data_IF_686614335986
#
_entry.id   IF_686614335986
#
_cell.length_a   1.000
_cell.length_b   1.000
_cell.length_c   1.000
_cell.angle_alpha   90.00
_cell.angle_beta   90.00
_cell.angle_gamma   90.00
#
_symmetry.space_group_name_H-M   'P 1'
#
loop_
_entity.id
_entity.type
_entity.pdbx_description
1 polymer ?
#
# COMPACT_ATOMS: atom_id res chain seq x y z
N UNK A 1 -11.12 -25.07 13.36
CA UNK A 1 -10.31 -23.72 13.60
C UNK A 1 -9.18 -24.15 13.30
N UNK A 2 -8.44 -25.12 14.07
CA UNK A 2 -7.30 -25.53 14.03
C UNK A 2 -6.66 -25.71 12.29
N UNK A 3 -7.68 -26.94 11.85
CA UNK A 3 -7.32 -27.48 10.47
C UNK A 3 -7.33 -26.19 9.85
N UNK A 4 -8.36 -25.18 9.65
CA UNK A 4 -8.59 -23.87 8.72
C UNK A 4 -7.30 -23.32 8.86
N UNK A 5 -6.90 -22.74 10.12
CA UNK A 5 -5.82 -21.86 10.54
C UNK A 5 -4.25 -22.47 9.73
N UNK A 6 -3.78 -23.88 9.75
CA UNK A 6 -2.83 -24.52 9.40
C UNK A 6 -3.19 -24.37 7.47
N UNK A 7 -4.34 -24.71 7.23
CA UNK A 7 -4.78 -24.56 5.52
C UNK A 7 -4.10 -23.03 4.99
N UNK A 8 -5.15 -21.85 5.99
CA UNK A 8 -4.13 -20.39 5.66
C UNK A 8 -3.04 -20.00 5.83
N UNK A 9 -1.89 -20.47 6.81
CA UNK A 9 -0.61 -20.76 7.05
C UNK A 9 0.31 -21.01 5.76
N UNK A 10 -0.57 -22.60 5.08
CA UNK A 10 0.41 -23.02 4.27
C UNK A 10 -0.04 -21.93 2.77
N UNK A 11 -1.09 -21.56 2.76
CA UNK A 11 -1.58 -20.84 1.59
C UNK A 11 -1.07 -19.02 1.17
N UNK A 12 -0.76 -18.85 2.87
CA UNK A 12 0.19 -17.78 2.98
C UNK A 12 1.20 -17.70 2.78
N UNK A 13 2.18 -19.19 3.28
CA UNK A 13 3.32 -19.64 2.87
C UNK A 13 3.40 -19.21 1.58
N UNK A 14 2.58 -19.90 0.79
CA UNK A 14 3.01 -19.99 -0.44
C UNK A 14 2.96 -18.29 -1.33
N UNK A 15 1.76 -18.06 -1.13
CA UNK A 15 1.84 -16.66 -1.85
C UNK A 15 2.14 -15.49 -1.23
N UNK A 16 3.34 -15.49 -0.12
CA UNK A 16 4.25 -14.44 0.19
C UNK A 16 5.26 -15.45 0.09
N UNK A 17 5.54 -16.46 -0.39
CA UNK A 17 6.60 -17.40 -0.21
C UNK A 17 7.84 -17.06 -1.61
N UNK A 18 8.94 -17.79 -1.80
CA UNK A 18 9.57 -17.25 -3.00
C UNK A 18 9.00 -17.34 -4.38
N UNK A 19 8.43 -18.51 -4.61
CA UNK A 19 7.63 -18.74 -5.81
C UNK A 19 7.59 -17.28 -6.22
N UNK A 20 5.80 -16.43 -5.82
CA UNK A 20 5.04 -15.53 -5.83
C UNK A 20 5.96 -14.06 -5.46
N UNK A 21 6.84 -14.22 -4.92
CA UNK A 21 7.53 -12.92 -4.77
C UNK A 21 8.69 -12.87 -6.18
N UNK A 22 8.76 -14.44 -6.53
CA UNK A 22 9.70 -14.38 -7.54
C UNK A 22 9.04 -13.80 -9.02
N UNK A 23 7.83 -14.19 -9.57
CA UNK A 23 6.99 -14.14 -9.85
C UNK A 23 6.18 -12.99 -10.08
N UNK A 24 6.08 -12.10 -9.40
CA UNK A 24 6.12 -10.27 -8.74
C UNK A 24 7.21 -9.40 -9.24
N UNK A 25 8.00 -9.75 -9.04
CA UNK A 25 9.68 -9.09 -9.67
C UNK A 25 9.76 -9.65 -11.01
N UNK A 26 9.68 -10.97 -11.45
CA UNK A 26 9.59 -11.54 -12.49
C UNK A 26 9.13 -10.92 -13.65
N UNK A 27 7.92 -10.35 -13.61
CA UNK A 27 6.55 -9.71 -14.14
C UNK A 27 7.04 -8.35 -14.65
N UNK A 28 7.40 -7.65 -13.14
CA UNK A 28 8.26 -6.09 -13.24
C UNK A 28 9.50 -6.32 -13.99
N UNK A 29 10.42 -7.19 -14.32
CA UNK A 29 11.76 -7.17 -14.77
C UNK A 29 11.17 -7.47 -16.24
N UNK A 30 10.32 -8.24 -16.74
CA UNK A 30 10.51 -8.53 -18.25
C UNK A 30 9.14 -7.43 -18.61
N UNK A 31 8.44 -6.59 -17.80
CA UNK A 31 7.62 -5.56 -18.45
C UNK A 31 8.65 -4.20 -18.28
N UNK A 32 9.39 -4.60 -17.44
CA UNK A 32 10.22 -3.33 -17.52
C UNK A 32 11.25 -2.71 -18.59
N UNK A 33 11.79 -4.41 -19.42
CA UNK A 33 12.52 -4.74 -20.68
C UNK A 33 11.75 -4.65 -21.34
N UNK A 34 10.48 -4.80 -21.67
CA UNK A 34 9.36 -4.84 -22.71
C UNK A 34 9.20 -3.14 -22.96
N UNK A 35 9.04 -2.28 -22.49
CA UNK A 35 8.95 -1.10 -22.25
C UNK A 35 10.34 0.10 -22.58
N UNK A 36 11.05 -0.87 -22.30
CA UNK A 36 12.17 -0.22 -22.55
C UNK A 36 12.69 0.87 -21.22
N UNK A 37 12.99 -0.03 -20.16
CA UNK A 37 13.20 0.47 -18.73
C UNK A 37 12.44 2.32 -18.40
N UNK A 38 10.98 2.36 -18.87
CA UNK A 38 10.43 4.29 -18.61
C UNK A 38 10.99 4.36 -17.23
N UNK A 39 10.63 3.88 -16.62
CA UNK A 39 10.83 4.26 -15.22
C UNK A 39 12.38 5.21 -14.60
N UNK A 40 13.14 4.61 -15.90
CA UNK A 40 14.26 5.24 -16.00
C UNK A 40 14.35 6.31 -17.05
N UNK A 41 14.36 5.54 -18.33
CA UNK A 41 15.06 6.37 -19.30
C UNK A 41 13.86 7.59 -19.41
N UNK A 42 12.47 7.43 -18.86
CA UNK A 42 11.39 8.73 -18.84
C UNK A 42 11.50 9.40 -17.78
N UNK A 43 12.55 9.45 -16.57
CA UNK A 43 12.46 10.42 -15.64
C UNK A 43 11.71 12.06 -15.63
N UNK A 44 12.34 12.34 -16.48
CA UNK A 44 12.02 13.81 -16.40
C UNK A 44 10.65 13.86 -17.21
N UNK A 45 10.07 12.82 -18.01
CA UNK A 45 9.05 12.75 -18.53
C UNK A 45 8.07 12.28 -17.64
N UNK A 46 8.26 11.66 -16.96
CA UNK A 46 7.58 11.34 -15.91
C UNK A 46 6.76 12.13 -14.74
N UNK A 47 8.34 12.56 -13.89
CA UNK A 47 8.26 13.63 -13.46
C UNK A 47 7.88 15.19 -13.50
N UNK A 48 7.71 15.97 -14.89
CA UNK A 48 7.13 16.97 -15.67
C UNK A 48 5.84 16.63 -15.14
N UNK A 49 5.32 15.23 -15.71
CA UNK A 49 3.76 15.11 -16.04
C UNK A 49 2.81 14.41 -14.71
N UNK A 50 3.61 14.38 -13.41
CA UNK A 50 2.63 14.06 -12.54
C UNK A 50 3.56 14.69 -11.32
N UNK A 51 4.41 14.99 -10.81
CA UNK A 51 4.87 16.33 -9.37
C UNK A 51 4.85 17.35 -10.33
N UNK A 52 5.13 17.52 -12.01
CA UNK A 52 4.77 18.93 -11.74
C UNK A 52 3.82 19.47 -12.15
N UNK A 53 2.40 18.35 -12.01
CA UNK A 53 1.47 19.13 -12.00
C UNK A 53 0.46 19.18 -10.99
N UNK A 54 1.17 18.68 -9.96
CA UNK A 54 0.45 18.37 -8.48
C UNK A 54 -0.22 19.92 -8.33
N UNK A 55 0.14 20.65 -8.59
CA UNK A 55 -0.23 21.96 -7.99
C UNK A 55 -1.35 22.66 -9.36
N UNK A 56 -1.28 21.87 -10.37
CA UNK A 56 -2.27 22.41 -11.30
C UNK A 56 -3.77 21.85 -11.30
N UNK A 57 -5.25 22.73 -11.05
CA UNK A 57 -5.86 22.33 -10.80
C UNK A 57 -6.34 21.80 -12.33
N UNK A 58 -6.81 20.22 -12.33
CA UNK A 58 -7.51 19.74 -13.07
C UNK A 58 -8.86 19.94 -13.01
N UNK A 59 -9.43 19.81 -14.71
CA UNK A 59 -11.48 19.76 -14.45
C UNK A 59 -11.41 18.14 -14.20
N UNK A 60 -12.52 18.01 -13.72
CA UNK A 60 -13.16 16.28 -13.98
C UNK A 60 -14.58 16.31 -14.07
N UNK A 61 -15.24 15.67 -15.01
CA UNK A 61 -17.08 15.50 -15.64
C UNK A 61 -17.45 14.92 -14.48
N UNK A 62 -18.90 14.78 -14.75
CA UNK A 62 -19.65 13.31 -13.87
C UNK A 62 -19.20 12.03 -14.20
N UNK A 63 -19.00 11.77 -13.33
CA UNK A 63 -18.70 10.29 -12.85
C UNK A 63 -17.23 9.78 -13.09
N UNK A 64 -16.29 11.60 -12.94
CA UNK A 64 -14.80 11.24 -12.99
C UNK A 64 -14.42 11.80 -11.72
N UNK A 65 -13.05 11.95 -11.59
CA UNK A 65 -12.18 12.49 -10.61
C UNK A 65 -10.38 13.29 -11.26
N UNK A 66 -10.38 13.81 -10.81
CA UNK A 66 -8.73 14.61 -11.33
C UNK A 66 -8.16 13.39 -11.51
N UNK A 67 -6.75 13.77 -12.57
CA UNK A 67 -5.65 12.44 -12.59
C UNK A 67 -5.49 12.39 -10.96
N UNK A 68 -4.83 13.72 -10.02
CA UNK A 68 -4.09 13.69 -9.19
C UNK A 68 -5.28 13.31 -7.85
N UNK A 69 -6.76 13.57 -8.09
CA UNK A 69 -7.77 12.76 -7.26
C UNK A 69 -7.37 11.25 -7.26
N UNK A 70 -7.43 10.69 -8.37
CA UNK A 70 -6.71 9.30 -8.65
C UNK A 70 -5.80 9.11 -8.33
N UNK A 71 -4.61 9.53 -8.39
CA UNK A 71 -3.37 8.98 -7.34
C UNK A 71 -3.54 8.96 -6.26
N UNK A 72 -3.79 10.80 -5.51
CA UNK A 72 -4.23 10.37 -4.18
C UNK A 72 -4.92 9.36 -3.00
N UNK A 73 -6.25 9.12 -4.49
CA UNK A 73 -6.52 7.68 -3.75
C UNK A 73 -5.66 6.59 -4.08
N UNK A 74 -5.29 6.21 -4.49
CA UNK A 74 -4.45 5.25 -4.86
C UNK A 74 -3.23 5.27 -3.95
N UNK A 75 -2.57 6.20 -3.68
CA UNK A 75 -1.66 6.45 -2.57
C UNK A 75 -2.32 6.45 -1.03
N UNK A 76 -3.47 7.20 -0.89
CA UNK A 76 -4.09 6.54 0.20
C UNK A 76 -4.33 5.42 0.73
N UNK A 77 -4.99 4.16 -0.33
CA UNK A 77 -4.69 3.00 -0.28
C UNK A 77 -3.10 2.29 0.28
N UNK A 78 -2.41 2.84 -0.34
CA UNK A 78 -0.64 2.27 -0.36
C UNK A 78 -0.26 3.08 0.86
N UNK A 79 -0.31 4.30 1.09
CA UNK A 79 0.17 4.76 2.24
C UNK A 79 -0.63 4.44 3.45
N UNK A 80 -0.25 3.49 4.46
CA UNK A 80 -0.69 2.85 5.37
C UNK A 80 -0.01 2.29 6.61
N UNK A 81 -0.25 1.55 7.36
CA UNK A 81 0.62 1.00 8.56
C UNK A 81 1.42 0.19 8.00
N UNK A 82 1.78 -0.30 6.65
CA UNK A 82 2.32 -0.83 6.22
C UNK A 82 4.05 -0.39 5.82
N UNK A 83 3.97 1.25 5.40
CA UNK A 83 5.08 2.00 5.44
C UNK A 83 5.99 2.16 6.76
N UNK A 84 5.03 1.79 8.37
CA UNK A 84 5.27 2.25 9.19
C UNK A 84 6.06 0.75 10.33
N UNK A 85 5.32 0.61 10.14
CA UNK A 85 4.86 -0.89 10.93
C UNK A 85 5.32 -1.87 10.01
N UNK A 86 4.95 -2.19 8.85
CA UNK A 86 5.10 -3.20 8.23
C UNK A 86 7.02 -3.50 7.50
N UNK A 87 7.36 -1.63 7.33
CA UNK A 87 8.87 -1.71 7.06
C UNK A 87 9.56 -1.90 8.27
N UNK A 88 9.27 -1.39 9.34
CA UNK A 88 10.30 -2.14 11.17
C UNK A 88 10.14 -3.53 10.81
N UNK A 89 8.78 -4.26 10.42
CA UNK A 89 8.44 -5.38 11.14
C UNK A 89 9.63 -6.46 10.04
N UNK A 90 9.85 -5.51 8.48
CA UNK A 90 10.84 -6.28 7.47
C UNK A 90 12.13 -6.65 8.28
N UNK A 91 12.66 -5.24 8.57
CA UNK A 91 14.39 -4.62 9.43
C UNK A 91 14.65 -5.51 10.51
N UNK A 92 13.09 -5.68 11.43
CA UNK A 92 13.44 -6.11 12.80
C UNK A 92 13.71 -8.06 12.44
N UNK A 93 13.13 -8.45 11.47
CA UNK A 93 12.76 -9.93 10.74
C UNK A 93 13.82 -10.17 10.09
N UNK A 94 14.29 -9.37 9.07
CA UNK A 94 15.09 -9.63 8.01
C UNK A 94 16.28 -8.66 7.83
N UNK A 95 16.64 -7.97 8.97
CA UNK A 95 18.23 -7.53 8.93
C UNK A 95 17.76 -5.98 8.34
N UNK A 96 18.66 -5.13 8.30
CA UNK A 96 18.81 -4.45 7.53
C UNK A 96 19.05 -4.25 6.06
N UNK A 97 19.42 -5.34 5.17
CA UNK A 97 19.07 -5.95 3.86
C UNK A 97 17.83 -6.11 3.73
N UNK A 98 16.80 -6.27 4.38
CA UNK A 98 15.28 -5.90 3.83
C UNK A 98 15.07 -4.77 3.13
N UNK A 99 16.09 -3.83 3.55
CA UNK A 99 15.96 -2.50 2.84
C UNK A 99 16.01 -2.51 1.30
N UNK A 100 17.07 -3.15 1.18
CA UNK A 100 17.69 -2.91 -0.36
C UNK A 100 16.66 -3.70 -1.15
N UNK A 101 16.18 -5.40 -0.52
CA UNK A 101 15.25 -6.03 -1.10
C UNK A 101 14.28 -5.26 -1.61
N UNK A 102 13.40 -4.55 -0.79
CA UNK A 102 12.19 -3.59 -0.67
C UNK A 102 12.79 -2.43 -1.85
N UNK A 103 13.76 -1.75 -1.64
CA UNK A 103 14.12 -1.15 -3.01
C UNK A 103 14.28 -1.52 -4.83
N UNK A 104 14.15 -2.97 -4.21
CA UNK A 104 14.67 -3.81 -5.85
C UNK A 104 13.03 -3.97 -6.53
N UNK A 105 12.28 -4.20 -5.16
CA UNK A 105 11.10 -4.93 -5.73
C UNK A 105 9.95 -3.69 -6.13
N UNK A 106 10.59 -2.49 -5.51
CA UNK A 106 9.72 -1.03 -5.77
C UNK A 106 10.14 -0.57 -7.23
N UNK A 107 11.51 -0.46 -7.44
CA UNK A 107 12.55 -0.21 -9.06
C UNK A 107 11.58 -1.07 -9.93
N UNK A 108 11.21 -1.96 -10.05
CA UNK A 108 10.62 -2.78 -11.16
C UNK A 108 9.13 -3.06 -11.03
N UNK A 109 8.56 -2.75 -9.62
CA UNK A 109 6.92 -2.24 -9.05
C UNK A 109 6.82 -1.49 -9.77
N UNK A 110 7.50 -0.36 -10.14
CA UNK A 110 6.54 1.00 -10.91
C UNK A 110 6.51 0.75 -12.20
N UNK A 111 7.10 -0.54 -12.88
CA UNK A 111 6.52 -0.87 -14.22
C UNK A 111 5.29 -1.41 -14.18
N UNK A 112 5.51 -2.56 -13.46
CA UNK A 112 3.81 -3.09 -13.22
C UNK A 112 2.99 -2.22 -12.65
N UNK A 113 3.20 -1.22 -11.88
CA UNK A 113 2.31 -0.52 -11.65
C UNK A 113 1.78 0.62 -12.44
N UNK A 114 2.93 1.07 -13.45
CA UNK A 114 2.37 1.64 -14.81
C UNK A 114 1.58 0.53 -15.58
N UNK A 115 2.03 -0.12 -15.94
CA UNK A 115 0.94 -0.97 -16.45
C UNK A 115 0.10 -1.43 -16.51
N UNK A 116 -0.43 -1.66 -14.72
CA UNK A 116 -2.12 -2.03 -14.25
C UNK A 116 -2.72 -0.55 -15.09
N UNK A 117 -2.16 0.62 -14.39
CA UNK A 117 -2.92 1.61 -14.66
C UNK A 117 -2.97 2.00 -16.12
N UNK A 118 -1.83 1.64 -16.90
CA UNK A 118 -2.74 2.12 -18.41
C UNK A 118 -3.70 0.98 -18.87
N UNK A 119 -3.60 -0.37 -18.16
CA UNK A 119 -4.94 -1.48 -18.43
C UNK A 119 -5.92 -0.86 -18.00
N UNK A 120 -5.77 -0.46 -16.95
CA UNK A 120 -6.88 -0.02 -15.96
C UNK A 120 -7.94 0.92 -16.75
N UNK A 121 -7.08 2.32 -17.37
CA UNK A 121 -7.40 3.55 -17.74
C UNK A 121 -8.38 2.93 -19.50
N UNK A 122 -7.61 2.24 -19.82
CA UNK A 122 -7.98 1.40 -21.56
C UNK A 122 -9.10 0.80 -21.42
N UNK A 123 -9.46 -0.36 -20.56
CA UNK A 123 -10.62 -1.44 -20.65
C UNK A 123 -10.93 -1.26 -19.14
N UNK A 124 -11.60 0.56 -18.64
CA UNK A 124 -12.70 1.18 -18.43
C UNK A 124 -13.66 0.68 -18.80
N UNK A 125 -15.54 1.18 -18.42
CA UNK A 125 -15.97 0.95 -18.52
C UNK A 125 -17.14 2.00 -17.26
N UNK A 126 -18.60 2.62 -17.99
CA UNK A 126 -19.37 3.65 -17.87
C UNK A 126 -20.08 2.55 -16.75
N UNK A 127 -20.50 2.64 -15.84
CA UNK A 127 -21.42 1.80 -15.00
C UNK A 127 -23.04 2.49 -14.77
N UNK A 128 -23.78 1.92 -14.52
CA UNK A 128 -25.52 2.42 -14.72
C UNK A 128 -25.23 3.64 -14.15
N UNK A 129 -24.74 4.22 -13.11
CA UNK A 129 -24.71 5.55 -12.63
C UNK A 129 -23.80 6.69 -13.20
N UNK A 130 -23.53 6.44 -14.35
CA UNK A 130 -22.25 7.41 -15.05
C UNK A 130 -20.87 6.79 -14.71
N UNK A 131 -20.11 6.91 -13.57
CA UNK A 131 -19.21 6.74 -13.03
C UNK A 131 -18.26 6.20 -13.66
N UNK A 132 -16.67 6.16 -14.02
CA UNK A 132 -15.96 5.06 -14.29
C UNK A 132 -15.52 4.03 -13.51
N UNK A 133 -15.67 2.70 -14.19
CA UNK A 133 -15.42 1.76 -13.26
C UNK A 133 -13.81 0.91 -13.87
N UNK A 134 -13.24 0.04 -13.44
CA UNK A 134 -11.50 -0.26 -13.97
C UNK A 134 -11.44 -1.27 -12.86
N UNK A 135 -10.00 -1.85 -12.83
CA UNK A 135 -9.59 -2.59 -12.54
C UNK A 135 -8.98 -3.88 -13.32
N UNK A 136 -8.22 -4.25 -12.45
CA UNK A 136 -8.14 -6.23 -12.89
C UNK A 136 -9.22 -6.76 -13.37
N UNK A 137 -10.20 -6.70 -12.95
CA UNK A 137 -11.69 -7.35 -13.24
C UNK A 137 -12.15 -7.13 -14.43
N UNK A 138 -11.99 -5.81 -14.87
CA UNK A 138 -12.23 -5.12 -16.07
C UNK A 138 -11.14 -5.60 -17.33
N UNK A 139 -9.97 -5.28 -17.34
CA UNK A 139 -9.01 -5.47 -18.11
C UNK A 139 -8.85 -7.28 -18.15
N UNK A 140 -9.29 -7.81 -17.04
CA UNK A 140 -9.43 -9.23 -17.90
C UNK A 140 -10.75 -9.86 -18.83
N UNK A 141 -11.76 -9.21 -18.31
CA UNK A 141 -13.02 -8.97 -18.94
C UNK A 141 -13.31 -8.62 -20.19
N UNK A 142 -12.52 -7.35 -20.95
CA UNK A 142 -12.71 -6.33 -21.74
C UNK A 142 -10.84 -6.82 -22.79
N UNK A 143 -10.08 -6.71 -22.39
CA UNK A 143 -8.58 -6.98 -22.54
C UNK A 143 -8.78 -8.84 -23.21
N UNK A 144 -9.00 -10.03 -22.26
CA UNK A 144 -9.13 -10.86 -22.43
C UNK A 144 -10.48 -11.70 -23.17
N UNK A 145 -11.29 -11.09 -22.94
CA UNK A 145 -12.51 -11.25 -23.37
C UNK A 145 -13.25 -12.04 -22.93
N UNK A 146 -14.44 -12.79 -23.16
CA UNK A 146 -15.71 -13.47 -22.28
C UNK A 146 -15.20 -14.90 -22.07
N UNK A 147 -14.43 -15.84 -22.47
CA UNK A 147 -13.70 -16.75 -21.60
C UNK A 147 -13.15 -16.28 -20.31
N UNK A 148 -12.77 -15.55 -20.22
CA UNK A 148 -11.51 -15.02 -18.77
C UNK A 148 -12.12 -14.09 -17.82
N UNK A 149 -13.78 -13.81 -18.46
CA UNK A 149 -14.63 -13.08 -17.14
C UNK A 149 -14.42 -13.79 -15.86
N UNK A 150 -14.57 -15.17 -15.90
CA UNK A 150 -14.60 -15.66 -14.23
C UNK A 150 -12.97 -15.56 -13.74
N UNK A 151 -11.94 -15.29 -14.54
CA UNK A 151 -10.87 -15.00 -13.83
C UNK A 151 -11.25 -13.63 -13.17
N UNK A 152 -11.33 -12.27 -13.98
CA UNK A 152 -12.33 -10.95 -13.28
C UNK A 152 -13.02 -11.38 -12.17
N UNK A 153 -14.25 -12.73 -12.08
CA UNK A 153 -14.97 -12.45 -11.06
C UNK A 153 -14.30 -12.77 -9.73
N UNK A 154 -12.91 -14.31 -10.32
CA UNK A 154 -12.15 -14.56 -8.95
C UNK A 154 -11.54 -13.19 -8.80
N UNK A 155 -11.03 -12.57 -8.79
CA UNK A 155 -10.45 -10.93 -8.78
C UNK A 155 -11.13 -10.45 -7.53
N UNK A 156 -12.45 -10.23 -8.03
CA UNK A 156 -13.39 -9.17 -7.78
C UNK A 156 -14.10 -10.17 -6.51
N UNK A 157 -13.98 -11.23 -6.08
CA UNK A 157 -14.46 -11.37 -4.88
C UNK A 157 -13.61 -11.74 -3.82
N UNK A 158 -12.23 -11.64 -4.17
CA UNK A 158 -10.83 -11.47 -3.37
C UNK A 158 -10.91 -9.91 -2.97
N UNK A 159 -10.77 -9.38 -3.79
CA UNK A 159 -10.57 -8.06 -3.89
C UNK A 159 -11.96 -7.09 -2.93
N UNK A 160 -12.92 -7.66 -2.95
CA UNK A 160 -14.40 -7.27 -2.06
C UNK A 160 -14.18 -7.88 -0.81
N UNK A 161 -14.03 -9.51 -0.57
CA UNK A 161 -13.18 -9.77 0.95
C UNK A 161 -12.17 -8.83 1.52
N UNK A 162 -10.89 -9.10 0.83
CA UNK A 162 -9.53 -8.51 1.71
C UNK A 162 -10.18 -6.94 1.94
N UNK A 163 -10.80 -5.88 1.38
CA UNK A 163 -10.65 -4.68 2.12
C UNK A 163 -11.46 -4.82 3.19
N UNK A 164 -12.28 -5.97 3.24
CA UNK A 164 -13.00 -5.84 5.09
C UNK A 164 -11.62 -6.01 5.64
N UNK A 165 -10.56 -6.87 5.69
CA UNK A 165 -9.40 -6.98 6.31
C UNK A 165 -8.08 -6.44 6.35
N UNK A 166 -7.22 -6.30 5.02
CA UNK A 166 -6.44 -5.35 5.21
C UNK A 166 -6.32 -3.83 5.29
N UNK A 167 -7.62 -3.50 4.33
CA UNK A 167 -8.18 -2.16 4.39
C UNK A 167 -9.15 -1.60 5.27
N UNK A 168 -9.68 -2.45 6.06
CA UNK A 168 -10.68 -2.27 7.28
C UNK A 168 -10.25 -2.38 8.40
N UNK A 169 -10.74 -3.27 9.17
CA UNK A 169 -9.78 -4.35 10.47
C UNK A 169 -8.90 -3.89 10.60
N UNK A 170 -7.55 -4.45 10.15
CA UNK A 170 -6.34 -4.02 10.20
C UNK A 170 -6.12 -3.15 10.32
N UNK A 171 -6.07 -1.69 9.77
CA UNK A 171 -6.48 -0.42 9.86
C UNK A 171 -6.98 0.43 10.91
N UNK A 172 -8.09 0.22 10.84
CA UNK A 172 -9.14 0.83 12.46
C UNK A 172 -7.81 0.37 13.96
N UNK A 173 -7.82 -1.34 13.85
CA UNK A 173 -7.25 -1.52 14.75
C UNK A 173 -5.93 -0.65 15.52
N UNK A 174 -5.21 -0.77 14.18
CA UNK A 174 -3.79 0.14 14.63
C UNK A 174 -4.07 1.31 15.30
N UNK A 175 -4.82 2.31 14.81
CA UNK A 175 -5.00 3.23 15.13
C UNK A 175 -5.54 3.12 16.47
N UNK A 176 -6.84 2.63 16.68
CA UNK A 176 -7.00 2.05 18.17
C UNK A 176 -5.81 2.08 19.26
N UNK A 177 -4.78 0.91 18.82
CA UNK A 177 -3.93 0.89 19.31
C UNK A 177 -2.43 1.77 20.15
N UNK A 178 -2.62 2.31 18.65
CA UNK A 178 -1.83 3.57 18.94
C UNK A 178 -2.60 4.58 19.24
N UNK A 179 -3.99 5.07 19.81
CA UNK A 179 -4.51 5.97 20.22
C UNK A 179 -4.53 5.58 22.00
N UNK A 180 -4.66 4.43 22.16
CA UNK A 180 -4.93 3.58 23.24
C UNK A 180 -3.66 3.82 24.13
N UNK A 181 -2.19 3.69 23.05
CA UNK A 181 -0.85 3.64 23.57
C UNK A 181 -0.65 5.19 23.83
N UNK A 182 -0.80 6.19 23.61
CA UNK A 182 -0.75 7.61 23.76
C UNK A 182 -1.95 7.95 24.99
N UNK A 183 -2.75 6.97 25.47
CA UNK A 183 -3.81 7.69 26.23
C UNK A 183 -2.98 7.06 27.80
N UNK A 184 -2.34 5.94 27.71
CA UNK A 184 -1.60 5.11 28.91
C UNK A 184 -0.52 6.14 29.29
N UNK A 185 0.42 6.78 27.80
CA UNK A 185 1.76 7.29 28.17
C UNK A 185 1.32 8.68 28.97
N UNK A 186 0.30 9.22 28.75
CA UNK A 186 -0.46 10.46 29.45
C UNK A 186 -0.98 10.41 30.79
N UNK A 187 -1.93 8.92 30.90
CA UNK A 187 -2.81 8.88 31.89
C UNK A 187 -2.73 7.45 32.30
N UNK A 188 -1.85 6.80 33.29
CA UNK A 188 -1.90 5.50 33.65
C UNK A 188 -3.25 5.08 33.95
N UNK A 189 -4.02 5.55 34.53
CA UNK A 189 -5.69 5.40 34.56
C UNK A 189 -6.31 4.57 33.20
N UNK A 190 -5.52 5.32 32.42
CA UNK A 190 -6.53 5.11 31.04
C UNK A 190 -6.10 3.44 30.27
N UNK A 191 -5.21 2.55 31.14
CA UNK A 191 -4.76 1.26 30.94
C UNK A 191 -5.99 0.41 31.81
N UNK A 192 -6.64 0.98 32.25
CA UNK A 192 -7.84 0.28 32.89
C UNK A 192 -9.48 0.44 31.71
N UNK A 193 -9.13 0.95 31.08
CA UNK A 193 -10.24 1.52 29.93
C UNK A 193 -9.87 1.57 28.39
N UNK A 194 -9.31 0.41 28.32
CA UNK A 194 -8.58 0.34 26.93
C UNK A 194 -9.89 -0.25 25.99
N UNK A 195 -10.41 -1.18 26.18
CA UNK A 195 -11.69 -0.99 25.50
C UNK A 195 -12.43 -0.50 25.22
N UNK A 196 -12.80 0.45 26.02
CA UNK A 196 -13.54 1.89 25.73
C UNK A 196 -13.12 2.84 25.00
N UNK A 197 -11.37 3.11 25.35
CA UNK A 197 -10.67 3.91 24.38
C UNK A 197 -10.76 3.36 23.29
N UNK A 198 -10.49 1.98 22.79
CA UNK A 198 -11.11 1.53 21.32
C UNK A 198 -12.12 1.76 20.89
N UNK A 199 -13.10 1.60 21.50
CA UNK A 199 -14.53 1.61 20.83
C UNK A 199 -14.79 2.85 20.66
N UNK A 200 -14.50 3.96 21.41
CA UNK A 200 -14.86 5.26 20.72
C UNK A 200 -13.90 5.89 19.54
N UNK A 201 -12.76 5.42 19.63
CA UNK A 201 -12.01 5.79 18.29
C UNK A 201 -12.39 5.11 17.31
N UNK A 202 -12.94 3.58 17.15
CA UNK A 202 -13.69 3.00 16.28
C UNK A 202 -14.66 3.44 15.54
N UNK A 203 -15.98 4.23 16.58
CA UNK A 203 -16.71 5.17 16.35
C UNK A 203 -16.30 6.10 15.86
N UNK A 204 -15.58 6.89 16.13
CA UNK A 204 -15.34 8.65 15.32
C UNK A 204 -14.47 7.82 13.97
N UNK A 205 -13.63 7.19 13.78
CA UNK A 205 -13.15 6.96 12.55
C UNK A 205 -13.98 6.11 11.44
N UNK A 206 -15.33 5.55 12.22
CA UNK A 206 -16.28 5.18 11.31
C UNK A 206 -17.94 5.77 11.03
N UNK A 207 -17.82 7.08 11.86
CA UNK A 207 -18.65 8.12 11.23
C UNK A 207 -17.56 9.01 10.39
N UNK A 208 -16.68 9.10 10.54
CA UNK A 208 -15.71 9.79 9.63
C UNK A 208 -15.67 9.37 8.72
N UNK A 209 -15.03 8.05 7.84
CA UNK A 209 -15.71 7.40 7.04
C UNK A 209 -16.44 7.02 6.51
N UNK A 210 -17.72 7.31 6.98
CA UNK A 210 -19.61 6.89 6.49
C UNK A 210 -19.94 8.45 6.23
N UNK A 211 -19.28 9.54 6.47
CA UNK A 211 -19.36 10.99 5.73
C UNK A 211 -18.48 10.80 4.38
N UNK A 212 -17.46 10.66 4.31
CA UNK A 212 -16.57 10.57 3.13
C UNK A 212 -17.20 9.44 2.07
N UNK A 213 -17.74 8.42 2.51
CA UNK A 213 -18.38 7.09 1.55
C UNK A 213 -19.53 7.80 0.96
N UNK A 214 -20.38 8.20 1.79
CA UNK A 214 -22.04 9.02 1.51
C UNK A 214 -21.41 9.67 -0.08
N UNK A 215 -20.83 10.42 0.34
CA UNK A 215 -20.43 11.59 -1.35
C UNK A 215 -20.03 10.67 -2.81
N UNK A 216 -19.79 9.24 -2.49
CA UNK A 216 -19.03 8.10 -3.53
C UNK A 216 -17.36 8.63 -3.62
N UNK A 217 -17.23 8.37 -5.29
CA UNK A 217 -15.67 8.39 -5.59
C UNK A 217 -15.52 9.94 -5.77
N UNK A 218 -16.26 10.82 -6.50
CA UNK A 218 -15.88 12.36 -6.20
C UNK A 218 -15.13 12.76 -4.84
N UNK A 219 -16.14 12.61 -3.42
CA UNK A 219 -15.84 12.86 -2.40
C UNK A 219 -14.75 12.59 -1.91
N UNK A 220 -14.51 11.21 -2.06
CA UNK A 220 -13.14 9.86 -1.41
C UNK A 220 -11.82 11.05 -2.14
N UNK A 221 -12.15 11.24 -3.36
CA UNK A 221 -11.21 11.65 -4.50
C UNK A 221 -10.79 13.34 -3.69
N UNK A 222 -11.84 13.98 -3.40
CA UNK A 222 -11.56 15.52 -2.61
C UNK A 222 -10.86 15.10 -1.48
N UNK A 223 -11.35 14.39 -0.63
CA UNK A 223 -10.94 14.03 0.78
C UNK A 223 -9.40 13.77 0.65
N UNK A 224 -8.86 12.53 -0.17
CA UNK A 224 -7.73 11.98 -0.36
C UNK A 224 -6.86 12.97 -0.59
N UNK A 225 -7.19 13.95 -1.88
CA UNK A 225 -6.01 15.06 -2.66
C UNK A 225 -6.11 15.74 -1.29
N UNK A 226 -6.23 16.00 -0.34
CA UNK A 226 -5.96 16.79 0.55
C UNK A 226 -5.35 15.97 1.73
N UNK A 227 -5.66 15.19 2.21
CA UNK A 227 -5.34 14.25 3.38
C UNK A 227 -3.67 13.68 3.06
N UNK A 228 -3.33 13.05 1.67
CA UNK A 228 -2.58 12.41 1.56
C UNK A 228 -1.47 13.30 1.85
N UNK A 229 -1.10 14.52 0.64
CA UNK A 229 0.09 15.60 0.58
C UNK A 229 -0.27 15.91 2.08
N UNK A 230 -0.70 16.36 2.64
CA UNK A 230 -0.52 16.82 4.32
C UNK A 230 -0.55 16.23 5.23
N UNK A 231 -0.53 14.80 4.91
CA UNK A 231 0.14 12.84 6.25
C UNK A 231 1.40 13.05 5.32
N UNK A 232 1.66 12.95 4.32
CA UNK A 232 3.01 12.87 3.59
C UNK A 232 4.01 13.78 4.65
N UNK A 233 3.96 15.07 4.36
CA UNK A 233 4.43 16.39 4.41
C UNK A 233 5.04 16.44 5.87
N UNK A 234 3.64 15.89 6.97
CA UNK A 234 3.76 16.01 8.48
C UNK A 234 4.83 14.59 8.96
N UNK A 235 4.48 13.46 8.32
CA UNK A 235 5.79 12.59 8.55
C UNK A 235 6.83 12.35 7.81
N UNK A 236 6.91 13.15 6.78
CA UNK A 236 8.48 13.44 6.24
C UNK A 236 9.24 14.65 6.86
N UNK A 237 8.88 15.17 7.68
CA UNK A 237 9.36 15.98 8.21
C UNK A 237 9.86 15.62 9.52
N UNK A 238 8.53 15.16 10.18
CA UNK A 238 9.04 14.53 11.54
C UNK A 238 10.60 12.99 11.84
N UNK A 239 10.39 12.93 10.21
CA UNK A 239 11.08 11.84 10.29
C UNK A 239 12.89 12.30 9.87
N UNK A 240 12.56 13.13 8.85
CA UNK A 240 14.18 13.65 8.44
C UNK A 240 14.71 14.45 9.77
N UNK A 241 13.48 15.04 10.53
CA UNK A 241 14.41 15.61 12.22
C UNK A 241 15.12 14.53 12.48
N UNK A 242 14.70 13.40 12.76
CA UNK A 242 15.44 12.40 13.49
C UNK A 242 16.46 11.78 12.15
N UNK A 243 16.70 12.02 11.40
CA UNK A 243 17.41 11.43 10.24
C UNK A 243 18.68 12.57 10.30
N UNK A 244 18.59 13.62 10.54
CA UNK A 244 18.97 14.66 10.58
C UNK A 244 20.33 14.78 12.29
N UNK A 245 19.29 14.61 12.90
CA UNK A 245 19.74 14.58 14.71
C UNK A 245 20.91 12.98 14.69
N UNK A 246 20.50 12.27 13.68
CA UNK A 246 21.25 10.88 13.43
C UNK A 246 22.17 11.06 12.02
N UNK A 247 22.87 12.19 12.35
CA UNK A 247 23.11 12.50 10.59
C UNK A 247 24.83 11.53 10.19
N UNK A 248 25.35 11.65 11.07
CA UNK A 248 26.77 10.61 11.22
C UNK A 248 26.58 9.24 11.24
N UNK A 249 25.01 8.54 11.64
CA UNK A 249 25.14 7.01 11.44
C UNK A 249 24.83 7.19 10.24
N UNK A 250 24.19 7.83 8.74
CA UNK A 250 23.69 7.82 8.13
C UNK A 250 24.60 7.00 6.94
N UNK A 251 26.03 6.96 6.97
CA UNK A 251 26.84 6.10 5.62
C UNK A 251 27.25 5.23 6.38
N UNK A 252 26.99 4.83 7.78
CA UNK A 252 26.79 3.56 8.26
C UNK A 252 25.63 2.68 8.17
N UNK A 253 24.44 3.53 8.15
CA UNK A 253 23.66 2.42 8.08
C UNK A 253 23.41 2.27 6.29
N UNK A 254 23.77 3.26 5.44
CA UNK A 254 23.72 2.66 4.00
C UNK A 254 24.47 1.43 4.14
N UNK A 255 25.74 1.39 4.42
CA UNK A 255 26.62 0.54 4.27
C UNK A 255 26.25 -0.41 4.87
N UNK A 256 25.44 -1.16 5.88
CA UNK A 256 24.52 -2.08 6.44
C UNK A 256 23.54 -2.29 5.94
N UNK A 257 22.35 -1.48 5.01
CA UNK A 257 21.65 -2.08 4.42
C UNK A 257 22.16 -2.65 3.09
N UNK A 258 22.97 -2.32 2.71
CA UNK A 258 24.19 -2.81 1.55
C UNK A 258 24.39 -4.17 1.62
N UNK A 259 25.34 -4.19 2.85
CA UNK A 259 25.86 -5.41 3.45
C UNK A 259 24.81 -6.18 3.84
N UNK A 260 24.50 -6.33 4.64
CA UNK A 260 22.97 -6.48 5.00
C UNK A 260 22.33 -7.46 4.05
N UNK A 261 22.34 -7.02 2.71
CA UNK A 261 21.41 -7.69 1.69
C UNK A 261 22.26 -8.80 1.52
N UNK A 262 23.82 -8.53 1.17
CA UNK A 262 23.83 -9.91 0.86
C UNK A 262 24.90 -10.93 1.80
N UNK A 263 24.64 -10.34 3.16
CA UNK A 263 25.66 -10.93 3.82
C UNK A 263 25.09 -10.34 5.31
N UNK A 264 23.45 -10.88 5.40
CA UNK A 264 23.07 -10.29 6.76
C UNK A 264 23.36 -10.86 8.43
N UNK A 265 24.06 -11.95 8.35
CA UNK A 265 24.72 -12.43 9.51
C UNK A 265 26.31 -11.61 9.95
N UNK A 266 26.72 -10.53 9.16
CA UNK A 266 27.65 -10.13 9.12
C UNK A 266 27.48 -8.76 9.85
N UNK A 267 26.39 -8.27 10.04
CA UNK A 267 25.59 -6.75 10.20
C UNK A 267 24.56 -7.41 11.29
N UNK A 268 23.67 -8.24 11.84
CA UNK A 268 22.86 -8.73 13.14
C UNK A 268 23.82 -9.47 13.84
N UNK A 269 24.97 -9.44 13.80
CA UNK A 269 25.94 -10.26 14.53
C UNK A 269 25.67 -12.06 14.59
N UNK A 270 25.01 -12.03 13.39
CA UNK A 270 24.05 -13.81 13.64
C UNK A 270 22.63 -14.03 14.41
N UNK A 271 22.22 -12.98 15.08
CA UNK A 271 21.25 -13.01 15.43
C UNK A 271 19.82 -13.37 14.66
N UNK A 272 19.24 -14.69 15.09
CA UNK A 272 18.26 -15.34 14.72
C UNK A 272 18.27 -15.87 13.12
N UNK A 273 19.57 -16.43 13.06
CA UNK A 273 19.70 -17.17 11.63
C UNK A 273 18.92 -16.14 10.47
N UNK A 274 18.90 -14.61 11.03
CA UNK A 274 18.69 -14.02 9.47
C UNK A 274 19.73 -14.20 8.08
N UNK A 275 18.93 -14.98 7.27
CA UNK A 275 19.56 -15.16 6.19
C UNK A 275 19.35 -14.64 4.90
N UNK A 276 20.03 -14.46 4.07
CA UNK A 276 19.77 -13.35 2.26
C UNK A 276 18.60 -13.79 2.12
N UNK A 277 17.84 -15.40 2.08
CA UNK A 277 16.23 -15.74 1.69
C UNK A 277 15.47 -15.21 2.59
N UNK A 278 15.95 -14.68 4.24
CA UNK A 278 14.60 -14.07 4.92
C UNK A 278 14.61 -12.56 4.73
N UNK A 279 15.94 -11.89 4.61
CA UNK A 279 16.44 -10.46 3.87
C UNK A 279 15.30 -10.45 2.68
N UNK A 280 15.62 -10.92 1.62
CA UNK A 280 14.95 -10.98 0.49
C UNK A 280 13.45 -11.20 0.73
N UNK A 281 13.18 -12.03 1.32
CA UNK A 281 11.53 -12.56 1.47
C UNK A 281 11.04 -11.48 1.95
N UNK A 282 11.72 -10.88 3.31
CA UNK A 282 10.86 -9.76 4.23
C UNK A 282 10.57 -8.70 3.51
N UNK A 283 11.86 -8.42 2.47
CA UNK A 283 12.45 -6.95 1.88
C UNK A 283 10.93 -6.96 0.82
N UNK A 284 11.06 -7.87 -0.07
CA UNK A 284 10.13 -7.89 -1.15
C UNK A 284 8.71 -7.67 -1.21
N UNK A 285 8.49 -8.54 0.40
CA UNK A 285 7.34 -9.17 0.17
C UNK A 285 6.48 -7.84 0.83
N UNK A 286 7.19 -7.23 2.11
CA UNK A 286 6.84 -6.13 2.43
C UNK A 286 6.61 -4.71 1.46
N UNK A 287 8.09 -4.68 0.87
CA UNK A 287 7.75 -3.28 -0.92
C UNK A 287 6.18 -4.08 -1.12
N UNK A 288 6.16 -4.75 -1.61
CA UNK A 288 5.03 -4.98 -2.36
C UNK A 288 3.95 -5.20 -1.68
N UNK A 289 3.67 -5.81 -0.36
CA UNK A 289 2.55 -5.22 0.62
C UNK A 289 2.29 -3.99 0.96
N UNK A 290 3.46 -2.83 0.95
CA UNK A 290 3.28 -1.60 0.83
C UNK A 290 2.63 -0.63 -0.54
N UNK A 291 3.47 -0.95 -1.37
CA UNK A 291 3.56 -0.16 -2.51
C UNK A 291 2.28 -1.15 -3.88
N UNK A 292 1.72 -2.11 -2.75
CA UNK A 292 0.63 -3.40 -4.36
C UNK A 292 0.79 -3.32 -5.22
N UNK A 293 2.40 -3.12 -5.62
CA UNK A 293 2.32 -3.24 -7.34
C UNK A 293 2.14 -5.08 -7.90
N UNK A 294 1.66 -5.13 -8.61
CA UNK A 294 1.24 -6.41 -8.69
C UNK A 294 -0.35 -7.45 -7.45
N UNK A 295 -0.56 -6.44 -7.43
CA UNK A 295 -1.72 -7.10 -6.28
C UNK A 295 -3.09 -6.54 -7.14
N UNK A 296 -2.94 -5.40 -7.97
CA UNK A 296 -3.77 -5.01 -8.98
C UNK A 296 -5.00 -4.11 -7.81
N UNK A 297 -4.79 -3.69 -7.12
CA UNK A 297 -5.93 -2.99 -5.74
C UNK A 297 -6.18 -1.57 -6.80
N UNK A 298 -5.03 -1.01 -6.51
CA UNK A 298 -4.37 0.80 -7.15
C UNK A 298 -5.22 1.07 -8.55
N UNK A 299 -4.98 0.15 -9.50
CA UNK A 299 -5.82 0.30 -10.94
C UNK A 299 -7.29 0.36 -10.50
N UNK A 300 -7.60 0.54 -10.04
CA UNK A 300 -9.37 0.62 -9.88
C UNK A 300 -9.47 1.99 -9.33
N UNK A 301 -8.64 2.85 -8.52
CA UNK A 301 -9.01 4.02 -8.13
C UNK A 301 -8.52 4.80 -9.42
N UNK A 302 -7.39 4.38 -10.27
CA UNK A 302 -7.06 5.06 -11.50
C UNK A 302 -8.11 5.28 -12.40
N UNK A 303 -8.81 4.18 -12.38
CA UNK A 303 -9.60 4.02 -13.77
C UNK A 303 -10.93 5.16 -13.95
N UNK A 304 -10.93 5.43 -12.27
CA UNK A 304 -11.92 6.79 -12.20
C UNK A 304 -11.23 8.14 -12.78
N UNK A 305 -10.42 7.92 -13.33
CA UNK A 305 -9.77 9.57 -14.23
C UNK A 305 -10.19 10.01 -15.12
N UNK A 306 -10.22 11.35 -14.97
CA UNK A 306 -10.42 12.35 -16.22
C UNK A 306 -9.88 12.24 -17.68
N UNK A 307 -8.95 11.54 -17.02
CA UNK A 307 -7.63 11.08 -18.28
C UNK A 307 -7.63 10.59 -18.95
N UNK A 308 -8.03 10.67 -20.13
CA UNK A 308 -7.99 10.14 -21.74
C UNK A 308 -6.95 9.00 -22.01
N UNK A 309 -5.84 10.00 -21.75
CA UNK A 309 -4.79 9.17 -22.37
C UNK A 309 -4.47 7.89 -21.14
N UNK A 310 -4.12 6.43 -21.67
CA UNK A 310 -3.69 5.48 -20.69
C UNK A 310 -2.18 5.66 -19.99
N UNK A 311 -1.41 5.73 -21.13
CA UNK A 311 0.20 6.06 -20.71
C UNK A 311 0.49 7.21 -19.88
N UNK A 312 -0.03 8.64 -19.87
CA UNK A 312 -0.11 9.57 -19.14
C UNK A 312 -1.09 9.47 -17.78
N UNK A 313 -1.76 8.28 -17.34
CA UNK A 313 -2.41 7.78 -16.03
C UNK A 313 -1.29 7.65 -15.53
N UNK A 314 -0.71 6.07 -16.42
CA UNK A 314 0.36 5.06 -15.85
C UNK A 314 1.35 5.34 -15.36
N UNK A 315 1.51 7.00 -15.92
CA UNK A 315 2.93 7.40 -15.01
C UNK A 315 2.63 7.56 -14.14
N UNK A 316 1.74 8.26 -13.15
CA UNK A 316 1.23 8.60 -12.10
C UNK A 316 1.13 6.88 -10.79
N UNK A 317 1.03 5.93 -11.70
CA UNK A 317 1.44 4.44 -11.26
C UNK A 317 2.68 4.55 -10.98
N UNK A 318 3.95 4.97 -11.78
CA UNK A 318 5.11 4.87 -11.50
C UNK A 318 5.37 6.15 -10.41
N UNK A 319 4.89 6.97 -9.99
CA UNK A 319 5.10 8.17 -9.08
C UNK A 319 4.76 7.70 -7.52
N UNK A 320 3.62 6.80 -7.71
CA UNK A 320 2.95 6.37 -6.61
C UNK A 320 4.12 5.39 -5.60
N UNK A 321 4.51 3.99 -6.33
CA UNK A 321 5.35 3.24 -5.72
C UNK A 321 6.55 3.89 -5.69
N UNK A 322 6.77 5.26 -6.21
CA UNK A 322 8.37 5.65 -6.04
C UNK A 322 7.99 6.31 -4.49
N UNK A 323 6.84 7.32 -4.24
CA UNK A 323 6.45 8.05 -3.42
C UNK A 323 5.78 6.98 -2.26
N UNK A 324 5.56 6.10 -2.53
CA UNK A 324 5.21 5.02 -1.07
C UNK A 324 6.57 4.52 -0.44
N UNK A 325 7.23 3.95 -1.82
CA UNK A 325 8.21 2.94 -1.40
C UNK A 325 10.07 3.66 -1.11
N UNK A 326 9.95 4.55 -2.21
CA UNK A 326 11.80 4.70 -2.42
C UNK A 326 11.32 6.04 -1.01
N UNK A 327 10.55 6.75 -0.95
CA UNK A 327 9.97 8.02 -0.09
C UNK A 327 10.42 7.82 1.28
N UNK A 328 8.75 7.00 1.49
CA UNK A 328 8.24 7.34 2.73
C UNK A 328 8.84 5.61 3.79
N UNK A 329 8.67 4.71 2.78
CA UNK A 329 9.38 3.69 3.75
C UNK A 329 11.05 3.12 3.86
N UNK A 330 11.60 4.44 2.91
CA UNK A 330 13.08 4.34 3.42
C UNK A 330 13.55 5.39 4.45
N UNK A 331 12.28 6.39 4.06
CA UNK A 331 12.69 7.59 5.56
C UNK A 331 12.27 6.83 6.68
N UNK A 332 11.50 5.59 7.17
CA UNK A 332 10.94 4.77 8.04
C UNK A 332 12.23 4.03 8.30
N UNK A 333 12.55 3.61 7.43
CA UNK A 333 14.16 2.75 7.28
C UNK A 333 15.25 3.54 8.11
N UNK A 334 15.13 4.84 7.85
CA UNK A 334 16.36 5.14 8.20
C UNK A 334 16.11 6.05 9.46
N UNK A 335 14.80 6.20 10.00
CA UNK A 335 14.37 6.58 11.24
C UNK A 335 15.04 5.44 12.68
N UNK A 336 14.47 4.24 12.60
CA UNK A 336 14.62 2.81 12.90
C UNK A 336 16.12 2.78 13.32
N UNK A 337 16.92 2.97 11.68
CA UNK A 337 18.89 2.12 11.66
C UNK A 337 19.56 3.61 12.36
N UNK A 338 18.87 4.86 11.94
CA UNK A 338 20.12 5.61 12.22
C UNK A 338 19.62 6.12 13.94
N UNK A 339 18.33 5.56 14.63
CA UNK A 339 18.62 6.07 16.02
C UNK A 339 18.48 5.07 17.01
N UNK A 340 19.54 3.79 16.16
CA UNK A 340 19.39 2.53 16.98
C UNK A 340 18.49 1.84 17.29
N UNK A 341 17.29 2.01 17.08
CA UNK A 341 16.21 1.07 18.03
C UNK A 341 15.81 -0.21 17.77
N UNK A 342 16.35 -0.31 16.21
CA UNK A 342 16.72 -1.83 15.63
C UNK A 342 17.81 -2.53 16.39
N UNK A 343 18.69 -2.06 17.47
CA UNK A 343 19.98 -2.98 18.07
C UNK A 343 19.90 -3.61 18.96
N UNK A 344 19.78 -4.47 18.93
CA UNK A 344 19.36 -6.28 20.06
C UNK A 344 18.17 -6.22 20.02
N UNK A 345 17.49 -6.50 18.88
CA UNK A 345 16.10 -6.24 18.61
C UNK A 345 16.17 -7.36 16.95
N UNK A 346 16.53 -7.33 15.94
CA UNK A 346 17.09 -8.16 15.36
C UNK A 346 16.46 -9.61 15.39
N UNK A 347 15.44 -10.25 14.79
CA UNK A 347 14.55 -11.88 15.19
C UNK A 347 13.49 -11.69 15.87
N UNK A 348 13.37 -10.54 16.54
CA UNK A 348 12.70 -10.17 17.82
C UNK A 348 11.19 -10.41 17.01
N UNK A 349 10.22 -11.06 17.41
CA UNK A 349 8.86 -10.49 16.65
C UNK A 349 7.85 -10.12 17.31
N UNK A 350 8.11 -9.77 19.19
CA UNK A 350 7.47 -8.83 19.78
C UNK A 350 7.88 -7.57 19.43
N UNK A 351 9.57 -7.03 19.06
CA UNK A 351 9.78 -6.22 18.54
C UNK A 351 9.06 -5.27 17.33
N UNK A 352 8.79 -6.28 16.92
CA UNK A 352 8.57 -6.27 15.09
C UNK A 352 7.50 -5.22 14.99
N UNK A 353 7.38 -4.30 14.03
CA UNK A 353 6.45 -3.40 13.85
C UNK A 353 6.45 -2.00 14.81
N UNK A 354 5.27 -1.74 15.10
CA UNK A 354 4.79 -0.16 15.78
C UNK A 354 5.70 0.03 17.37
N UNK A 355 6.37 -1.18 17.72
CA UNK A 355 7.18 -0.77 18.97
C UNK A 355 8.01 -0.05 18.97
N UNK A 356 9.02 -0.56 17.57
CA UNK A 356 10.27 -0.15 17.37
C UNK A 356 10.40 1.16 16.99
N UNK A 357 9.04 1.79 16.07
CA UNK A 357 9.16 2.53 14.99
C UNK A 357 8.65 3.98 16.13
N UNK A 358 7.82 3.38 17.34
CA UNK A 358 7.83 4.67 18.44
C UNK A 358 9.42 4.59 19.05
N UNK A 359 10.08 3.46 19.25
CA UNK A 359 11.66 3.85 19.67
C UNK A 359 12.46 4.97 19.12
N UNK A 360 12.33 4.64 17.40
CA UNK A 360 12.59 5.56 16.82
C UNK A 360 12.72 6.84 16.86
N UNK A 361 11.26 6.91 16.55
CA UNK A 361 10.85 8.55 17.55
C UNK A 361 11.17 9.36 18.49
N UNK A 362 10.77 8.29 19.02
CA UNK A 362 11.15 8.52 20.54
C UNK A 362 12.67 8.90 21.21
N UNK A 363 13.66 8.35 20.31
CA UNK A 363 15.25 8.41 20.70
C UNK A 363 15.39 10.31 20.51
N UNK A 364 14.95 11.16 19.67
CA UNK A 364 15.03 12.17 19.31
C UNK A 364 14.03 13.36 20.08
N UNK A 365 12.52 12.77 19.98
CA UNK A 365 11.58 13.57 20.41
C UNK A 365 11.15 13.49 22.06
N UNK A 366 11.65 12.08 22.49
CA UNK A 366 11.47 11.65 23.85
C UNK A 366 9.85 11.04 24.00
N UNK A 367 9.64 10.33 24.77
CA UNK A 367 8.51 8.74 24.64
C UNK A 367 7.19 9.88 24.24
N UNK A 368 6.75 10.41 25.07
CA UNK A 368 5.41 11.07 25.14
C UNK A 368 5.00 11.18 23.69
N UNK A 369 6.33 12.34 23.27
CA UNK A 369 5.77 13.10 22.32
C UNK A 369 6.26 11.98 20.74
N UNK A 370 7.34 11.31 20.27
CA UNK A 370 7.64 10.08 20.14
C UNK A 370 6.20 8.99 19.64
N UNK A 371 5.20 8.94 20.61
CA UNK A 371 4.57 7.93 20.81
C UNK A 371 3.29 8.77 19.72
N UNK A 372 3.19 9.86 20.48
CA UNK A 372 1.83 11.03 19.76
C UNK A 372 2.37 11.24 18.04
N UNK A 373 3.53 11.53 17.74
CA UNK A 373 3.93 12.21 16.47
C UNK A 373 3.44 10.49 15.84
N UNK A 374 3.89 9.32 15.99
CA UNK A 374 3.31 8.39 15.72
C UNK A 374 2.00 7.66 15.66
N UNK A 375 1.26 7.92 16.44
CA UNK A 375 -0.06 7.96 16.64
C UNK A 375 -0.88 8.84 15.41
N UNK A 376 -0.55 9.92 15.38
CA UNK A 376 -1.06 11.28 14.46
C UNK A 376 -0.74 10.82 13.00
N UNK A 377 0.60 10.27 12.86
CA UNK A 377 0.98 9.35 11.52
C UNK A 377 -0.03 7.95 11.54
N UNK A 378 -0.36 7.15 12.20
CA UNK A 378 -0.87 6.47 11.81
C UNK A 378 -2.37 6.42 11.88
N UNK A 379 -2.99 7.42 12.60
CA UNK A 379 -4.22 7.71 12.80
C UNK A 379 -4.42 8.17 11.04
N UNK A 380 -3.69 9.16 10.21
CA UNK A 380 -3.50 9.80 9.34
C UNK A 380 -3.73 8.40 8.02
N UNK A 381 -2.55 8.33 8.39
CA UNK A 381 -2.64 7.05 7.05
C UNK A 381 -3.21 5.90 7.16
N UNK A 382 -3.74 4.99 8.22
CA UNK A 382 -4.54 4.01 8.61
C UNK A 382 -5.92 4.50 8.32
N UNK A 383 -6.41 5.59 8.12
CA UNK A 383 -7.60 6.58 8.22
C UNK A 383 -7.96 6.60 6.63
N UNK A 384 -6.54 7.07 6.21
CA UNK A 384 -6.76 7.46 4.34
C UNK A 384 -6.64 5.59 3.56
N UNK A 385 -6.36 4.66 4.54
CA UNK A 385 -6.12 3.37 3.66
C UNK A 385 -7.25 3.28 3.74
N UNK A 386 -8.07 3.37 4.36
CA UNK A 386 -9.87 2.80 5.12
C UNK A 386 -10.62 3.31 4.19
N UNK A 387 -10.40 4.49 3.42
CA UNK A 387 -10.80 5.22 2.78
C UNK A 387 -10.75 4.52 1.10
N UNK A 388 -9.72 4.13 1.15
CA UNK A 388 -8.98 3.77 -0.32
C UNK A 388 -9.84 2.32 -0.66
N UNK A 389 -9.20 1.79 0.01
CA UNK A 389 -9.52 -0.28 0.16
C UNK A 389 -11.36 -0.06 0.21
N UNK A 390 -11.95 1.22 0.63
CA UNK A 390 -13.48 0.81 0.38
C UNK A 390 -13.97 1.44 -0.66
N UNK A 391 -13.08 1.98 -1.49
CA UNK A 391 -13.55 2.23 -3.09
C UNK A 391 -13.16 1.13 -3.64
N UNK A 392 -12.18 -0.16 -3.26
CA UNK A 392 -11.55 -0.87 -4.09
C UNK A 392 -12.59 -1.75 -3.65
N UNK A 393 -13.15 -2.19 -2.77
CA UNK A 393 -13.77 -3.27 -1.77
C UNK A 393 -15.12 -2.89 -2.61
N UNK A 394 -15.38 -1.56 -2.69
CA UNK A 394 -17.28 -1.77 -3.33
C UNK A 394 -16.94 -1.75 -4.80
N UNK A 395 -16.29 -1.42 -5.57
CA UNK A 395 -16.15 -1.33 -6.75
C UNK A 395 -16.19 -3.20 -7.27
N UNK A 396 -14.93 -3.90 -6.19
CA UNK A 396 -15.25 -5.66 -6.73
C UNK A 396 -16.39 -6.13 -6.57
N UNK A 397 -17.63 -5.73 -5.81
CA UNK A 397 -18.73 -5.98 -5.19
C UNK A 397 -19.64 -5.68 -6.36
N UNK A 398 -19.66 -4.10 -6.78
CA UNK A 398 -19.85 -3.82 -8.20
C UNK A 398 -20.14 -4.51 -8.98
N UNK A 399 -19.04 -5.13 -9.73
CA UNK A 399 -18.61 -5.71 -10.74
C UNK A 399 -19.29 -7.45 -10.53
N UNK A 400 -19.63 -7.98 -9.37
CA UNK A 400 -20.30 -8.81 -9.41
C UNK A 400 -21.41 -9.12 -9.16
N UNK A 401 -22.31 -8.04 -8.63
CA UNK A 401 -23.69 -8.25 -7.94
C UNK A 401 -24.32 -6.69 -8.82
N UNK A 402 -23.75 -5.78 -9.80
CA UNK A 402 -24.63 -4.72 -10.05
C UNK A 402 -24.47 -3.68 -9.11
N UNK A 403 -24.80 -1.87 -9.63
CA UNK A 403 -25.01 -0.90 -8.70
C UNK A 403 -25.23 -0.89 -7.46
N UNK A 404 -26.29 -1.79 -7.61
CA UNK A 404 -27.15 -1.64 -6.02
C UNK A 404 -26.73 -2.25 -4.96
N UNK A 405 -25.88 -3.53 -4.50
CA UNK A 405 -24.76 -3.89 -3.92
C UNK A 405 -23.96 -2.19 -2.85
N UNK A 406 -23.75 -1.58 -3.68
CA UNK A 406 -22.63 -0.40 -3.41
C UNK A 406 -23.27 0.07 -2.03
N UNK A 407 -24.51 0.54 -1.71
CA UNK A 407 -24.77 0.96 -0.55
C UNK A 407 -24.74 -0.15 0.79
N UNK A 408 -25.33 -1.28 0.52
CA UNK A 408 -25.42 -2.10 1.54
C UNK A 408 -24.06 -2.33 1.90
N UNK A 409 -22.77 -2.57 0.70
CA UNK A 409 -22.11 -3.10 1.23
C UNK A 409 -20.72 -1.52 1.91
N UNK A 410 -21.05 -0.60 1.71
CA UNK A 410 -20.41 0.82 2.72
C UNK A 410 -20.92 0.93 3.60
N UNK A 411 -22.36 0.01 4.06
CA UNK A 411 -22.77 0.27 5.16
C UNK A 411 -22.43 -0.95 6.64
N UNK A 412 -21.89 -2.29 5.40
CA UNK A 412 -21.43 -3.28 6.47
C UNK A 412 -19.33 -2.40 6.41
N UNK A 413 -19.31 -2.38 5.52
CA UNK A 413 -17.80 -1.58 5.66
C UNK A 413 -17.67 -0.73 6.96
N UNK A 414 -18.76 0.33 7.12
CA UNK A 414 -18.58 0.84 7.93
C UNK A 414 -18.79 -0.03 9.40
N UNK A 415 -19.77 -0.28 9.46
CA UNK A 415 -20.06 -1.25 11.08
C UNK A 415 -18.86 -1.96 11.48
N UNK A 416 -17.74 -2.96 10.42
CA UNK A 416 -16.54 -3.50 10.33
C UNK A 416 -15.78 -2.77 10.84
N UNK A 417 -15.69 -1.47 10.50
CA UNK A 417 -14.97 -0.41 11.28
C UNK A 417 -15.07 -0.27 12.46
N UNK A 418 -15.92 -0.08 12.97
CA UNK A 418 -16.43 -0.30 14.50
C UNK A 418 -16.01 -1.81 15.51
N UNK A 419 -16.02 -2.58 14.60
CA UNK A 419 -16.09 -4.26 15.70
C UNK A 419 -14.31 -4.24 15.38
N UNK A 420 -13.49 -3.85 14.11
CA UNK A 420 -12.41 -4.08 13.72
C UNK A 420 -11.52 -3.18 15.12
N UNK A 421 -12.06 -2.15 15.89
CA UNK A 421 -11.49 -1.56 16.35
C UNK A 421 -11.16 -2.05 17.98
N UNK A 422 -11.80 -2.78 17.91
CA UNK A 422 -12.00 -3.85 19.45
C UNK A 422 -11.50 -5.12 19.45
N UNK A 423 -11.73 -5.56 17.99
CA UNK A 423 -11.48 -7.50 17.76
C UNK A 423 -10.28 -7.56 18.08
N UNK A 424 -9.47 -9.01 18.38
CA UNK A 424 -9.01 -9.77 18.75
C UNK A 424 -8.56 -9.93 17.29
N UNK A 425 -6.98 -9.25 16.57
CA UNK A 425 -6.56 -9.56 15.27
C UNK A 425 -6.29 -10.61 14.50
N UNK A 426 -5.55 -11.56 15.73
CA UNK A 426 -4.00 -12.48 14.87
C UNK A 426 -4.70 -13.37 13.57
N UNK A 427 -5.69 -13.45 13.71
CA UNK A 427 -6.65 -14.55 12.51
C UNK A 427 -6.91 -13.79 11.65
N UNK A 428 -7.72 -12.75 12.24
CA UNK A 428 -8.34 -11.28 10.72
C UNK A 428 -6.90 -11.11 10.01
N UNK A 429 -5.70 -11.30 11.06
CA UNK A 429 -4.56 -10.55 9.60
C UNK A 429 -4.21 -11.93 8.84
N UNK A 430 -3.69 -12.59 9.50
CA UNK A 430 -3.17 -14.09 8.30
C UNK A 430 -4.36 -14.16 7.38
N UNK A 431 -5.75 -14.30 7.85
CA UNK A 431 -6.85 -14.11 6.19
C UNK A 431 -6.73 -12.93 5.45
N UNK A 432 -6.16 -12.03 5.90
CA UNK A 432 -6.87 -10.68 5.25
C UNK A 432 -4.85 -10.91 4.66
N UNK A 433 -3.88 -11.09 5.10
CA UNK A 433 -2.91 -11.11 4.28
C UNK A 433 -3.08 -11.71 3.27
N UNK A 434 -3.43 -13.38 3.38
CA UNK A 434 -3.48 -14.29 2.14
C UNK A 434 -4.92 -13.99 1.36
N UNK A 435 -5.64 -13.32 1.38
CA UNK A 435 -6.67 -12.81 0.53
C UNK A 435 -5.86 -11.88 -0.57
N UNK A 436 -4.95 -11.26 0.47
CA UNK A 436 -4.27 -9.87 -0.53
C UNK A 436 -3.62 -10.70 -1.49
N UNK A 437 -2.67 -11.24 -1.14
CA UNK A 437 -1.72 -12.23 -1.53
C UNK A 437 -2.81 -12.77 -2.70
N UNK A 438 -3.72 -13.58 -2.58
CA UNK A 438 -4.22 -14.43 -3.75
C UNK A 438 -4.42 -13.10 -4.78
N UNK A 439 -4.87 -12.22 -4.77
CA UNK A 439 -5.11 -11.13 -5.57
C UNK A 439 -4.44 -10.55 -6.52
N UNK A 440 -3.25 -11.44 -6.58
CA UNK A 440 -1.94 -10.84 -7.37
C UNK A 440 -1.72 -12.01 -8.77
N UNK A 441 -2.42 -13.54 -8.25
CA UNK A 441 -2.61 -14.23 -9.18
C UNK A 441 -3.25 -14.20 -10.37
N UNK A 442 -4.70 -13.71 -10.27
CA UNK A 442 -5.22 -13.20 -11.63
C UNK A 442 -5.20 -11.83 -12.29
N UNK A 443 -4.28 -11.25 -11.16
CA UNK A 443 -3.84 -9.98 -11.86
C UNK A 443 -2.45 -10.20 -12.49
N UNK A 444 -1.43 -11.18 -12.49
CA UNK A 444 -0.41 -11.47 -12.99
C UNK A 444 -0.54 -12.08 -14.22
N UNK A 445 -1.72 -12.71 -13.67
CA UNK A 445 -2.12 -13.55 -15.74
C UNK A 445 -1.98 -12.50 -16.32
N UNK A 446 -2.80 -11.67 -16.05
CA UNK A 446 -3.89 -10.89 -17.15
C UNK A 446 -2.86 -10.02 -17.37
N UNK A 447 -2.00 -9.62 -16.60
CA UNK A 447 -0.75 -8.28 -16.92
C UNK A 447 0.37 -9.03 -18.04
N UNK A 448 0.71 -10.62 -17.61
CA UNK A 448 1.94 -11.04 -18.76
C UNK A 448 0.66 -11.49 -20.01
N UNK A 449 -0.30 -12.04 -20.40
CA UNK A 449 -1.20 -11.78 -21.11
C UNK A 449 -1.58 -10.58 -22.08
N UNK A 450 -1.83 -9.38 -21.54
CA UNK A 450 -2.03 -8.00 -21.79
C UNK A 450 -1.11 -7.60 -21.89
N UNK A 451 0.59 -8.07 -21.86
CA UNK A 451 1.81 -7.27 -22.04
C UNK A 451 2.10 -6.81 -23.50
N UNK A 452 1.47 -7.54 -24.69
CA UNK A 452 1.68 -6.60 -25.93
C UNK A 452 0.83 -5.59 -25.99
N UNK A 453 -0.18 -5.36 -25.06
CA UNK A 453 -1.13 -4.16 -25.08
C UNK A 453 -0.43 -3.07 -24.79
N UNK A 454 0.50 -3.20 -23.66
CA UNK A 454 0.95 -2.26 -22.77
C UNK A 454 1.92 -1.84 -23.38
N UNK A 455 2.67 -2.49 -24.20
CA UNK A 455 4.04 -2.40 -25.24
C UNK A 455 3.46 -1.64 -26.34
N UNK A 456 2.18 -2.04 -27.32
CA UNK A 456 2.07 -1.12 -28.02
C UNK A 456 1.33 0.09 -27.61
N UNK A 457 0.50 0.56 -26.44
CA UNK A 457 0.56 2.19 -26.38
C UNK A 457 1.52 2.63 -25.84
N UNK A 458 2.20 1.99 -25.05
CA UNK A 458 3.49 2.78 -24.71
C UNK A 458 4.38 3.49 -26.12
N UNK A 459 4.71 2.12 -26.79
CA UNK A 459 5.43 2.67 -27.98
C UNK A 459 4.95 3.82 -28.85
N UNK A 460 3.28 3.27 -29.80
CA UNK A 460 2.45 4.62 -30.10
C UNK A 460 3.11 5.86 -29.17
N UNK A 461 2.43 5.97 -27.79
CA UNK A 461 2.75 7.22 -27.29
C UNK A 461 3.64 7.96 -27.35
N UNK A 462 5.03 7.73 -26.99
CA UNK A 462 6.10 8.03 -27.00
C UNK A 462 6.92 8.28 -28.70
N UNK A 463 6.03 7.50 -29.23
CA UNK A 463 6.31 7.75 -31.05
C UNK A 463 5.84 9.17 -31.52
N UNK A 464 4.50 9.42 -31.30
CA UNK A 464 3.50 10.72 -31.41
C UNK A 464 4.29 11.41 -30.73
N UNK A 465 5.15 11.42 -29.59
CA UNK A 465 6.09 12.90 -28.83
C UNK A 465 7.26 13.12 -29.34
N UNK A 466 7.66 12.62 -30.64
CA UNK A 466 8.91 12.76 -31.46
C UNK A 466 8.56 13.42 -32.45
N UNK A 467 6.99 13.43 -32.93
CA UNK A 467 6.63 14.20 -34.66
C UNK A 467 5.99 15.62 -33.17
#
# INVERSE_FOLDING_TARGET
MEQFMKINTAVNGFVWGPVMLALLVGTGIYLSIAVGFIQFTKIGYWWKNTIGKIFKKGEAGDGEITPMQAVSTALASTVGTGNIAGVTGAIILGGPGAVFWMWVSALFGMVTKFSEVTLAVKYRERNEKGDWCGGPMYYIKNGLGPKWKWLGGVFAVLGAIAAFGIGNIAQVHSIADSVKSVAVAFNEDAANKEMFICLITGICVAIFVALVLLGGVKRIGQVTEKLVPGMAVIYIVCALIVVFANVSAVPGVFASIFKGAFNPAAVTGGAAGISIKLAMTKGVGRGVFSNEAGLGSAPIAHAATSEKNPVKQGLYGIFEVFMDTIVICTLTSLVVLCSGAADGNYGNAAAAGVPTAVAGFSSVFGDKVGSLILAVGLLLFATSTILGWALYGTRCAEFLFGSKIIRPYQIIFCLVVVAGAVADLTLVWDISDTLNGLMSIPNLIALLLLSPVVIKVTKEHFAGLRK
#
